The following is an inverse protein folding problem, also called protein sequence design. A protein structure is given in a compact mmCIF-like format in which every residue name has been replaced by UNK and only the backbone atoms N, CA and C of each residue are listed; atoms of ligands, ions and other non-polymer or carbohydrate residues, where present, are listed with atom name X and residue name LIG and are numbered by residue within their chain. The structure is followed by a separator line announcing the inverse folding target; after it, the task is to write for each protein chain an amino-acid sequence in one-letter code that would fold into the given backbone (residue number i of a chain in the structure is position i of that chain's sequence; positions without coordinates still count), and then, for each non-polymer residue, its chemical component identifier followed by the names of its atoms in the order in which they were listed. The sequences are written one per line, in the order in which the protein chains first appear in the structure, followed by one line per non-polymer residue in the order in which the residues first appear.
data_IF_290145488681
#
_entry.id   IF_290145488681
#
_cell.length_a   1.000
_cell.length_b   1.000
_cell.length_c   1.000
_cell.angle_alpha   90.00
_cell.angle_beta   90.00
_cell.angle_gamma   90.00
#
_symmetry.space_group_name_H-M   'P 1'
#
loop_
_entity.id
_entity.type
_entity.pdbx_description
1 polymer ?
#
# COMPACT_ATOMS: atom_id res chain seq x y z
N UNK A 1 3.62 54.34 -15.62
CA UNK A 1 3.97 53.56 -14.90
C UNK A 1 3.17 52.16 -14.48
N UNK A 2 3.82 50.76 -14.71
CA UNK A 2 3.17 49.87 -14.37
C UNK A 2 3.61 49.71 -12.90
N UNK A 3 2.11 48.95 -12.52
CA UNK A 3 2.11 48.35 -11.55
C UNK A 3 3.15 47.05 -11.52
N UNK A 4 3.84 46.98 -10.29
CA UNK A 4 5.09 45.62 -10.03
C UNK A 4 3.76 44.25 -9.95
N UNK A 5 4.24 42.97 -10.44
CA UNK A 5 3.09 42.28 -10.04
C UNK A 5 3.36 41.54 -9.08
N UNK A 6 1.99 41.62 -8.71
CA UNK A 6 1.70 41.11 -7.18
C UNK A 6 2.81 39.81 -6.61
N UNK A 7 4.05 39.30 -5.95
CA UNK A 7 3.92 38.43 -5.61
C UNK A 7 3.56 37.65 -4.46
N UNK A 8 3.24 36.56 -5.27
CA UNK A 8 1.92 35.21 -4.40
C UNK A 8 2.46 35.04 -2.93
N UNK A 9 1.42 35.33 -2.53
CA UNK A 9 2.12 35.02 -0.51
C UNK A 9 2.26 33.45 -0.59
N UNK A 10 3.41 33.54 0.47
CA UNK A 10 3.81 31.80 0.72
C UNK A 10 2.76 30.91 1.12
N UNK A 11 1.53 31.41 1.20
CA UNK A 11 0.06 30.45 1.89
C UNK A 11 -0.58 30.19 0.49
N UNK A 12 -0.53 31.48 -0.54
CA UNK A 12 -1.03 31.04 -1.66
C UNK A 12 -0.60 30.05 -2.74
N UNK A 13 1.21 29.69 -2.14
CA UNK A 13 2.45 29.03 -3.08
C UNK A 13 1.74 27.81 -2.78
N UNK A 14 1.65 27.72 -1.04
CA UNK A 14 1.62 26.21 -0.38
C UNK A 14 0.11 25.41 -1.04
N UNK A 15 -0.99 26.23 -1.19
CA UNK A 15 -1.98 26.56 -1.74
C UNK A 15 -1.75 25.62 -2.92
N UNK A 16 -1.29 26.04 -4.10
CA UNK A 16 -1.14 25.61 -5.26
C UNK A 16 -0.43 24.28 -5.33
N UNK A 17 0.53 24.13 -4.66
CA UNK A 17 1.15 22.75 -4.29
C UNK A 17 0.29 21.78 -4.07
N UNK A 18 -0.12 21.91 -3.08
CA UNK A 18 -1.38 20.72 -2.26
C UNK A 18 -2.34 20.60 -3.39
N UNK A 19 -3.06 21.85 -4.34
CA UNK A 19 -4.12 21.43 -5.65
C UNK A 19 -3.13 20.69 -6.70
N UNK A 20 -1.83 20.91 -6.83
CA UNK A 20 -0.83 19.95 -8.03
C UNK A 20 -1.27 18.82 -7.50
N UNK A 21 -0.47 18.62 -5.78
CA UNK A 21 -0.54 17.13 -5.72
C UNK A 21 -1.48 15.96 -5.63
N UNK A 22 -3.18 17.35 -5.31
CA UNK A 22 -4.47 16.19 -5.77
C UNK A 22 -4.78 16.20 -6.78
N UNK A 23 -4.29 16.83 -7.79
CA UNK A 23 -4.72 16.59 -9.32
C UNK A 23 -3.76 15.58 -9.62
N UNK A 24 -2.91 15.52 -9.70
CA UNK A 24 -1.80 14.18 -9.66
C UNK A 24 -2.39 13.07 -9.82
N UNK A 25 -3.02 12.57 -8.56
CA UNK A 25 -3.54 11.27 -8.13
C UNK A 25 -4.64 11.23 -8.61
N UNK A 26 -5.73 12.48 -8.67
CA UNK A 26 -6.59 12.06 -10.00
C UNK A 26 -6.92 11.88 -10.76
N UNK A 27 -5.92 12.98 -11.96
CA UNK A 27 -5.87 12.79 -13.22
C UNK A 27 -5.42 11.59 -13.99
N UNK A 28 -4.74 10.57 -13.94
CA UNK A 28 -4.12 9.54 -14.42
C UNK A 28 -2.69 9.69 -14.95
N UNK A 29 -2.00 10.74 -14.28
CA UNK A 29 -0.41 11.17 -14.72
C UNK A 29 0.56 9.69 -14.77
N UNK A 30 1.50 9.02 -15.15
CA UNK A 30 2.32 8.12 -14.91
C UNK A 30 2.40 7.84 -13.33
N UNK A 31 2.50 8.86 -12.58
CA UNK A 31 2.33 8.15 -10.73
C UNK A 31 1.02 7.58 -10.47
N UNK A 32 0.31 7.97 -10.97
CA UNK A 32 -1.09 7.61 -10.83
C UNK A 32 -1.26 6.45 -11.11
N UNK A 33 -1.16 6.22 -12.63
CA UNK A 33 -1.15 4.55 -13.57
C UNK A 33 -0.09 3.44 -12.46
N UNK A 34 0.76 3.74 -11.94
CA UNK A 34 1.75 3.07 -11.52
C UNK A 34 0.75 2.56 -9.70
N UNK A 35 0.63 3.69 -9.26
CA UNK A 35 -0.61 3.21 -7.96
C UNK A 35 -1.68 2.14 -8.39
N UNK A 36 -2.43 2.43 -9.34
CA UNK A 36 -3.51 1.74 -9.95
C UNK A 36 -2.94 0.44 -10.65
N UNK A 37 -1.95 0.01 -10.66
CA UNK A 37 -1.18 -1.14 -11.58
C UNK A 37 -0.73 -2.13 -10.11
N UNK A 38 -0.58 -1.19 -9.28
CA UNK A 38 0.04 -1.81 -7.72
C UNK A 38 -1.41 -3.05 -6.88
N UNK A 39 -1.90 -1.90 -7.06
CA UNK A 39 -3.01 -2.04 -5.84
C UNK A 39 -4.45 -2.56 -6.99
N UNK A 40 -4.56 -2.68 -8.20
CA UNK A 40 -5.33 -3.92 -9.07
C UNK A 40 -5.11 -4.91 -9.58
N UNK A 41 -3.71 -4.70 -9.47
CA UNK A 41 -3.15 -6.41 -10.40
C UNK A 41 -1.71 -6.57 -9.22
N UNK A 42 -0.97 -6.22 -8.80
CA UNK A 42 0.23 -6.41 -8.34
C UNK A 42 0.22 -7.47 -6.74
N UNK A 43 -0.56 -6.40 -5.49
CA UNK A 43 -1.11 -6.95 -4.41
C UNK A 43 -1.99 -7.98 -4.96
N UNK A 44 -2.93 -8.04 -5.26
CA UNK A 44 -3.96 -9.37 -5.37
C UNK A 44 -3.03 -10.79 -6.02
N UNK A 45 -2.01 -10.67 -6.79
CA UNK A 45 -1.39 -11.37 -7.84
C UNK A 45 -1.03 -11.88 -6.06
N UNK A 46 0.05 -11.91 -5.80
CA UNK A 46 0.86 -11.67 -4.45
C UNK A 46 -0.24 -12.52 -3.10
N UNK A 47 -1.15 -11.91 -3.19
CA UNK A 47 -1.87 -12.60 -1.85
C UNK A 47 -2.39 -13.62 -2.15
N UNK A 48 -2.89 -14.19 -3.68
CA UNK A 48 -3.26 -15.48 -4.42
C UNK A 48 -1.90 -16.34 -4.11
N UNK A 49 -1.10 -15.85 -3.98
CA UNK A 49 0.31 -17.25 -4.34
C UNK A 49 0.71 -17.50 -2.30
N UNK A 50 0.09 -17.04 -1.45
CA UNK A 50 0.07 -16.81 -0.09
C UNK A 50 0.05 -18.48 -0.09
N UNK A 51 0.69 -19.00 1.02
CA UNK A 51 0.45 -20.56 0.94
C UNK A 51 -0.48 -21.38 2.05
N UNK A 52 -2.01 -20.26 1.97
CA UNK A 52 -2.73 -20.45 3.06
C UNK A 52 -3.55 -21.95 2.87
N UNK A 53 -3.49 -22.80 1.52
CA UNK A 53 -4.28 -23.90 1.24
C UNK A 53 -2.99 -25.20 2.47
N UNK A 54 -1.41 -24.66 2.29
CA UNK A 54 -0.63 -25.61 3.09
C UNK A 54 -0.93 -25.00 4.53
N UNK A 55 -0.99 -23.85 5.09
CA UNK A 55 -1.20 -23.80 6.76
C UNK A 55 -2.21 -23.29 7.19
N UNK A 56 -3.15 -23.50 6.59
CA UNK A 56 -4.89 -23.82 6.89
C UNK A 56 -5.42 -25.32 6.48
N UNK A 57 -4.56 -26.37 6.21
CA UNK A 57 -4.59 -27.60 5.87
C UNK A 57 -5.13 -28.12 7.15
N UNK A 58 -5.81 -29.19 6.89
CA UNK A 58 -7.02 -29.87 8.40
C UNK A 58 -5.46 -30.43 9.45
N UNK A 59 -4.62 -30.97 8.37
CA UNK A 59 -3.38 -31.53 9.50
C UNK A 59 -3.01 -30.76 10.08
N UNK A 60 -2.18 -29.30 9.56
CA UNK A 60 -1.56 -28.24 10.05
C UNK A 60 -2.82 -27.62 11.17
N UNK A 61 -4.42 -27.50 11.19
CA UNK A 61 -4.83 -26.78 11.77
C UNK A 61 -4.96 -27.84 12.95
N UNK A 62 -5.56 -29.15 13.08
CA UNK A 62 -5.49 -29.96 14.15
C UNK A 62 -3.77 -30.04 15.16
N UNK A 63 -2.96 -30.31 14.84
CA UNK A 63 -1.68 -29.82 15.09
C UNK A 63 -1.48 -28.52 15.71
N UNK A 64 -1.70 -27.12 15.21
CA UNK A 64 -1.59 -26.24 16.10
C UNK A 64 -2.84 -25.87 17.03
N UNK A 65 -3.10 -26.52 16.83
CA UNK A 65 -4.70 -26.26 17.78
C UNK A 65 -4.50 -27.58 19.13
N UNK A 66 -4.21 -29.04 18.57
CA UNK A 66 -3.55 -29.72 19.71
C UNK A 66 -2.40 -29.66 20.80
N UNK A 67 -1.54 -28.89 19.86
CA UNK A 67 0.18 -27.91 20.95
C UNK A 67 -0.24 -26.77 21.50
N UNK A 68 -1.51 -25.97 21.19
CA UNK A 68 -1.56 -24.61 21.92
C UNK A 68 -2.79 -24.75 22.83
N UNK A 69 -3.64 -25.55 22.48
CA UNK A 69 -5.28 -25.90 23.68
C UNK A 69 -5.24 -27.17 24.54
N UNK A 70 -4.03 -28.16 23.66
CA UNK A 70 -3.95 -29.74 23.97
C UNK A 70 -5.59 -30.05 23.37
N UNK A 71 -5.31 -31.17 23.06
CA UNK A 71 -6.58 -32.45 22.39
C UNK A 71 -7.29 -32.88 24.12
N UNK A 72 -8.33 -31.54 23.80
CA UNK A 72 -9.69 -31.89 24.75
C UNK A 72 -11.05 -32.08 24.50
N UNK A 73 -11.39 -33.35 23.99
CA UNK A 73 -12.67 -33.77 23.53
C UNK A 73 -14.26 -33.10 24.53
N UNK A 74 -13.84 -32.10 25.46
CA UNK A 74 -15.13 -31.42 26.01
C UNK A 74 -14.19 -30.29 25.72
N UNK A 75 -13.82 -29.46 25.06
CA UNK A 75 -12.98 -28.30 24.51
C UNK A 75 -14.13 -27.55 23.80
N UNK A 76 -15.14 -26.68 24.10
CA UNK A 76 -15.64 -25.88 22.84
C UNK A 76 -15.20 -24.69 22.59
N UNK A 77 -14.10 -24.17 22.62
CA UNK A 77 -13.27 -23.17 21.64
C UNK A 77 -11.60 -23.89 22.03
N UNK A 78 -10.92 -23.78 21.18
CA UNK A 78 -9.43 -23.16 21.11
C UNK A 78 -9.08 -22.01 20.99
N UNK A 79 -9.03 -21.16 21.75
CA UNK A 79 -8.60 -20.40 21.63
C UNK A 79 -7.78 -20.23 21.14
N UNK A 80 -6.46 -20.53 22.04
CA UNK A 80 -5.12 -19.94 21.71
C UNK A 80 -4.39 -21.18 19.94
N UNK A 81 -5.08 -21.76 19.84
CA UNK A 81 -5.67 -22.38 18.54
C UNK A 81 -5.72 -21.24 17.70
N UNK A 82 -6.81 -20.87 17.71
CA UNK A 82 -7.33 -19.69 16.79
C UNK A 82 -6.25 -18.58 16.79
N UNK A 83 -6.10 -18.43 18.15
CA UNK A 83 -5.17 -16.84 18.05
C UNK A 83 -3.83 -17.33 17.03
N UNK A 84 -3.39 -18.11 17.34
CA UNK A 84 -2.10 -18.46 17.33
C UNK A 84 -1.99 -18.97 15.10
N UNK A 85 -3.36 -19.45 15.07
CA UNK A 85 -3.50 -19.25 13.13
C UNK A 85 -3.59 -18.22 12.68
N UNK A 86 -4.60 -17.23 13.54
CA UNK A 86 -5.10 -16.37 12.57
C UNK A 86 -3.95 -14.83 12.64
N UNK A 87 -2.73 -15.51 13.44
CA UNK A 87 -1.59 -14.45 13.73
C UNK A 87 -0.59 -14.66 12.76
N UNK A 88 -0.66 -16.26 12.56
CA UNK A 88 0.51 -17.22 11.80
C UNK A 88 0.04 -16.95 10.57
N UNK A 89 -1.13 -16.45 10.01
CA UNK A 89 -2.02 -16.15 8.98
C UNK A 89 -1.49 -14.65 8.28
N UNK A 90 -1.60 -13.84 9.54
CA UNK A 90 -1.62 -11.84 9.36
C UNK A 90 -0.33 -12.00 8.94
N UNK A 91 0.59 -12.98 9.28
CA UNK A 91 2.11 -12.81 9.03
C UNK A 91 2.58 -13.05 7.79
N UNK A 92 1.80 -13.62 6.83
CA UNK A 92 1.78 -13.69 5.25
C UNK A 92 1.46 -12.80 4.51
N UNK A 93 0.86 -12.01 5.49
CA UNK A 93 0.27 -10.56 4.71
C UNK A 93 1.57 -9.30 4.78
N UNK A 94 2.32 -9.79 5.48
CA UNK A 94 3.62 -8.19 5.59
C UNK A 94 4.22 -8.51 4.81
N UNK A 95 5.18 -9.40 4.11
CA UNK A 95 5.30 -9.44 2.91
C UNK A 95 5.00 -8.43 1.77
N UNK A 96 3.56 -8.85 1.22
CA UNK A 96 2.87 -8.35 -0.03
C UNK A 96 2.68 -6.87 0.50
N UNK A 97 2.38 -6.50 1.52
CA UNK A 97 2.00 -5.21 1.80
C UNK A 97 3.27 -4.20 1.88
N UNK A 98 4.43 -4.74 2.80
CA UNK A 98 5.91 -4.27 2.63
C UNK A 98 6.35 -3.91 1.07
N UNK A 99 6.25 -4.37 0.14
CA UNK A 99 6.78 -4.67 -1.68
C UNK A 99 5.50 -4.36 -2.30
N UNK A 100 4.54 -3.39 -1.74
CA UNK A 100 3.35 -2.83 -2.64
C UNK A 100 3.53 -1.18 -2.10
N UNK A 101 4.24 -0.92 -0.97
CA UNK A 101 4.87 0.37 -0.30
C UNK A 101 6.11 0.73 -0.94
N UNK A 102 6.88 -0.37 -1.11
CA UNK A 102 8.60 -0.62 -1.32
C UNK A 102 8.67 -0.24 -2.92
N UNK A 103 7.62 -0.58 -3.72
CA UNK A 103 7.60 -0.79 -5.32
C UNK A 103 7.35 0.63 -5.81
N UNK A 104 8.26 1.68 -5.76
CA UNK A 104 8.71 3.01 -6.38
C UNK A 104 7.28 3.91 -6.79
N UNK A 105 6.91 3.66 -4.96
CA UNK A 105 5.01 4.94 -5.54
C UNK A 105 5.89 6.58 -4.80
N UNK A 106 6.89 6.40 -4.25
CA UNK A 106 6.67 7.58 -3.35
C UNK A 106 7.67 8.63 -3.21
N UNK A 107 8.69 7.47 -3.72
CA UNK A 107 9.58 8.42 -3.89
C UNK A 107 10.25 9.26 -5.89
N UNK A 108 10.02 7.92 -6.63
CA UNK A 108 9.98 8.12 -8.33
C UNK A 108 8.56 9.49 -8.90
N UNK A 109 7.37 9.09 -8.13
CA UNK A 109 6.77 10.67 -8.60
C UNK A 109 6.98 11.60 -7.78
N UNK A 110 7.50 11.53 -6.81
CA UNK A 110 7.92 13.11 -6.63
C UNK A 110 9.14 13.50 -7.42
N UNK A 111 9.83 12.68 -8.22
CA UNK A 111 10.59 13.11 -8.97
C UNK A 111 10.40 13.14 -10.12
N UNK A 112 9.78 12.56 -10.78
CA UNK A 112 8.96 12.82 -11.94
C UNK A 112 8.52 13.96 -12.50
N UNK A 113 7.53 14.31 -11.29
CA UNK A 113 6.68 15.78 -11.27
C UNK A 113 7.70 16.85 -11.66
N UNK A 114 8.92 16.76 -11.22
CA UNK A 114 10.19 18.26 -10.95
C UNK A 114 10.90 18.15 -12.24
N UNK A 115 10.70 17.17 -13.17
CA UNK A 115 11.68 17.24 -14.53
C UNK A 115 11.04 18.00 -15.64
N UNK A 116 9.18 17.84 -15.38
CA UNK A 116 9.04 18.21 -16.83
C UNK A 116 8.63 19.52 -17.17
N UNK A 117 9.10 21.08 -16.44
CA UNK A 117 8.63 21.98 -17.40
C UNK A 117 10.56 22.68 -17.02
N UNK A 118 11.17 22.32 -18.23
CA UNK A 118 11.46 23.41 -18.39
C UNK A 118 10.65 24.54 -19.20
N UNK A 119 10.79 25.72 -18.51
CA UNK A 119 10.36 26.96 -19.25
C UNK A 119 10.75 26.86 -20.66
N UNK A 120 10.13 26.83 -21.68
CA UNK A 120 10.13 26.70 -22.97
C UNK A 120 8.78 27.69 -23.64
N UNK A 121 8.72 28.66 -23.08
CA UNK A 121 7.80 29.85 -23.82
C UNK A 121 7.49 31.17 -23.07
N UNK A 122 8.16 31.91 -23.71
CA UNK A 122 8.07 33.25 -23.58
C UNK A 122 8.84 33.76 -25.45
N UNK A 123 8.40 33.36 -26.34
CA UNK A 123 8.91 34.20 -27.69
C UNK A 123 7.96 35.42 -27.31
#
# INVERSE_FOLDING_TARGET
MGHPPKSKTTSESKRESANQRTMVIDLGRPGGDRIYGVFDNQLPAALRKLPFDRHLSLQNVKKIVSEADGYQPHLIAPEQGYRRLIEGSLNYFRGPAEASVDAELVRKSIGETQVNHPLKLIA
#
